data_IF_362506879175
#
_entry.id   IF_362506879175
#
_cell.length_a   1.000
_cell.length_b   1.000
_cell.length_c   1.000
_cell.angle_alpha   90.00
_cell.angle_beta   90.00
_cell.angle_gamma   90.00
#
_symmetry.space_group_name_H-M   'P 1'
#
loop_
_entity.id
_entity.type
_entity.pdbx_description
1 polymer ?
#
# COMPACT_ATOMS: atom_id res chain seq x y z
N UNK A 1 -3.58 4.80 -38.12
CA UNK A 1 -4.64 5.54 -37.74
C UNK A 1 -6.22 4.89 -38.30
N UNK A 2 -6.33 5.47 -39.63
CA UNK A 2 -8.10 5.19 -40.11
C UNK A 2 -8.36 3.40 -39.67
N UNK A 3 -7.60 2.47 -40.15
CA UNK A 3 -7.97 1.17 -40.10
C UNK A 3 -8.12 0.29 -38.88
N UNK A 4 -7.48 0.75 -37.86
CA UNK A 4 -8.52 0.23 -36.36
C UNK A 4 -9.65 0.34 -36.54
N UNK A 5 -10.42 1.64 -36.23
CA UNK A 5 -11.27 1.95 -36.39
C UNK A 5 -12.51 0.91 -36.82
N UNK A 6 -12.49 0.44 -38.14
CA UNK A 6 -12.70 -0.21 -38.29
C UNK A 6 -12.98 -2.38 -37.96
N UNK A 7 -11.72 -2.24 -37.29
CA UNK A 7 -11.72 -3.34 -36.75
C UNK A 7 -12.81 -3.42 -34.99
N UNK A 8 -12.74 -2.68 -34.66
CA UNK A 8 -13.58 -2.36 -33.09
C UNK A 8 -14.70 -2.22 -33.59
N UNK A 9 -15.11 -1.84 -34.57
CA UNK A 9 -16.58 -1.76 -35.17
C UNK A 9 -17.41 -2.88 -35.41
N UNK A 10 -16.46 -4.18 -36.47
CA UNK A 10 -16.96 -5.48 -37.15
C UNK A 10 -16.77 -6.17 -35.69
N UNK A 11 -15.83 -6.11 -34.91
CA UNK A 11 -15.93 -7.03 -33.60
C UNK A 11 -17.08 -6.94 -32.79
N UNK A 12 -18.37 -5.41 -32.63
CA UNK A 12 -19.03 -5.06 -32.33
C UNK A 12 -20.29 -5.78 -32.60
N UNK A 13 -20.71 -5.36 -34.17
CA UNK A 13 -21.59 -5.99 -34.89
C UNK A 13 -21.87 -7.71 -35.02
N UNK A 14 -20.31 -8.39 -34.66
CA UNK A 14 -20.03 -9.50 -34.46
C UNK A 14 -21.46 -10.35 -33.44
N UNK A 15 -20.80 -9.51 -31.49
CA UNK A 15 -21.12 -10.23 -30.58
C UNK A 15 -22.75 -9.50 -30.54
N UNK A 16 -23.33 -8.52 -31.11
CA UNK A 16 -25.18 -8.32 -31.21
C UNK A 16 -25.79 -9.09 -31.64
N UNK A 17 -25.07 -9.84 -33.08
CA UNK A 17 -25.81 -10.93 -33.70
C UNK A 17 -26.37 -12.55 -33.07
N UNK A 18 -25.88 -12.66 -32.12
CA UNK A 18 -25.63 -13.81 -31.27
C UNK A 18 -26.77 -14.02 -29.85
N UNK A 19 -27.23 -13.48 -29.73
CA UNK A 19 -28.62 -13.20 -28.88
C UNK A 19 -29.76 -13.81 -29.48
N UNK A 20 -29.85 -14.63 -30.60
CA UNK A 20 -31.04 -14.52 -31.36
C UNK A 20 -32.16 -15.84 -31.26
N UNK A 21 -31.80 -16.50 -30.19
CA UNK A 21 -32.30 -18.26 -30.70
C UNK A 21 -32.59 -18.77 -29.28
N UNK A 22 -33.49 -18.76 -28.02
CA UNK A 22 -33.83 -19.38 -27.23
C UNK A 22 -35.79 -18.98 -26.98
N UNK A 23 -36.54 -19.67 -27.46
CA UNK A 23 -37.97 -18.84 -27.19
C UNK A 23 -38.95 -19.83 -27.40
N UNK A 24 -39.14 -20.85 -27.09
CA UNK A 24 -40.69 -21.61 -26.93
C UNK A 24 -40.40 -22.70 -25.52
N UNK A 25 -41.37 -22.89 -25.08
CA UNK A 25 -41.83 -23.36 -23.72
C UNK A 25 -43.45 -23.05 -23.38
N UNK A 26 -44.47 -23.95 -23.87
CA UNK A 26 -45.64 -23.93 -23.95
C UNK A 26 -46.27 -24.10 -22.30
N UNK A 27 -47.27 -23.47 -22.19
CA UNK A 27 -48.15 -23.10 -20.86
C UNK A 27 -49.65 -24.10 -21.21
N UNK A 28 -50.16 -24.74 -20.40
CA UNK A 28 -51.11 -25.33 -19.60
C UNK A 28 -51.13 -25.45 -18.09
N UNK A 29 -52.19 -25.37 -17.45
CA UNK A 29 -53.85 -25.46 -17.30
C UNK A 29 -54.17 -26.84 -17.08
N UNK A 30 -54.49 -27.52 -15.85
CA UNK A 30 -55.26 -26.35 -14.88
C UNK A 30 -56.18 -27.70 -14.18
N UNK A 31 -55.97 -27.64 -13.02
CA UNK A 31 -56.51 -28.42 -11.55
C UNK A 31 -56.59 -27.84 -10.17
N UNK A 32 -57.34 -28.30 -9.30
CA UNK A 32 -57.72 -27.42 -8.29
C UNK A 32 -57.88 -28.81 -7.06
N UNK A 33 -57.54 -28.41 -5.79
CA UNK A 33 -58.04 -29.47 -4.77
C UNK A 33 -57.35 -30.06 -3.51
N UNK A 34 -57.28 -29.43 -2.27
CA UNK A 34 -57.01 -30.83 -1.39
C UNK A 34 -57.82 -31.33 -0.30
N UNK A 35 -58.50 -31.65 1.00
CA UNK A 35 -57.27 -32.43 1.30
C UNK A 35 -57.45 -33.58 1.44
N UNK A 36 -56.39 -34.29 1.96
CA UNK A 36 -56.71 -35.44 3.36
C UNK A 36 -55.63 -35.58 4.17
N UNK A 37 -56.11 -36.78 5.24
CA UNK A 37 -54.81 -37.05 6.10
C UNK A 37 -54.66 -38.13 6.33
N UNK A 38 -53.90 -39.19 6.64
CA UNK A 38 -54.11 -39.74 7.27
C UNK A 38 -52.58 -40.24 7.77
N UNK A 39 -52.22 -40.24 8.86
CA UNK A 39 -51.02 -41.50 9.67
C UNK A 39 -50.29 -42.90 9.48
N UNK A 40 -49.42 -42.49 9.01
CA UNK A 40 -48.70 -43.68 9.59
C UNK A 40 -46.98 -43.85 10.33
N UNK A 41 -46.66 -44.75 10.94
CA UNK A 41 -45.44 -44.38 11.80
C UNK A 41 -44.68 -45.58 11.94
N UNK A 42 -43.73 -46.16 11.09
CA UNK A 42 -42.53 -47.28 11.91
C UNK A 42 -41.12 -46.70 11.16
N UNK A 43 -39.93 -46.42 11.50
CA UNK A 43 -39.27 -47.23 13.03
C UNK A 43 -38.79 -48.05 12.21
N UNK A 44 -37.32 -48.06 11.64
CA UNK A 44 -36.25 -48.84 12.17
C UNK A 44 -34.87 -48.47 12.02
N UNK A 45 -34.23 -48.42 13.17
CA UNK A 45 -32.80 -48.20 13.12
C UNK A 45 -31.86 -49.57 12.64
N UNK A 46 -30.68 -49.10 12.20
CA UNK A 46 -29.47 -50.09 12.73
C UNK A 46 -28.29 -49.26 12.59
N UNK A 47 -26.87 -49.38 13.27
CA UNK A 47 -25.97 -49.07 13.29
C UNK A 47 -25.04 -49.94 12.24
N UNK A 48 -23.82 -49.56 12.18
CA UNK A 48 -22.54 -50.40 12.51
C UNK A 48 -21.31 -50.03 11.47
N UNK A 49 -20.16 -49.51 12.00
CA UNK A 49 -18.58 -50.50 10.92
C UNK A 49 -18.32 -48.73 9.84
N UNK A 50 -17.08 -48.64 9.81
CA UNK A 50 -15.98 -49.70 9.87
C UNK A 50 -14.69 -49.36 9.40
N UNK A 51 -14.25 -48.07 8.52
CA UNK A 51 -13.35 -47.90 7.43
C UNK A 51 -12.33 -46.83 7.75
N UNK A 52 -11.22 -47.78 8.60
CA UNK A 52 -9.69 -46.93 8.52
C UNK A 52 -8.63 -47.07 7.76
N UNK A 53 -8.75 -46.49 6.86
CA UNK A 53 -7.28 -46.89 5.36
C UNK A 53 -6.41 -45.63 5.88
N UNK A 54 -5.18 -46.21 6.45
CA UNK A 54 -3.76 -45.88 5.75
C UNK A 54 -3.14 -46.30 5.24
N UNK A 55 -2.74 -46.16 3.87
CA UNK A 55 -2.02 -46.81 3.03
C UNK A 55 -0.52 -45.87 2.38
N UNK A 56 0.70 -45.16 3.15
CA UNK A 56 1.89 -45.64 2.89
C UNK A 56 2.17 -45.52 1.63
N UNK A 57 2.74 -44.47 0.64
CA UNK A 57 3.89 -44.20 -0.39
C UNK A 57 4.72 -43.39 -0.07
N UNK A 58 6.03 -44.03 0.71
CA UNK A 58 7.14 -44.04 1.02
C UNK A 58 7.71 -44.59 -0.91
N UNK A 59 8.97 -43.07 -0.98
CA UNK A 59 10.18 -43.86 -2.01
C UNK A 59 11.01 -42.97 -2.17
N UNK A 60 12.18 -43.35 -1.34
CA UNK A 60 13.68 -42.80 -1.67
C UNK A 60 14.16 -43.66 -2.32
N UNK A 61 15.87 -43.58 -2.22
CA UNK A 61 16.60 -43.82 -3.26
C UNK A 61 16.78 -42.70 -4.99
N UNK A 62 17.76 -41.96 -4.57
CA UNK A 62 19.07 -42.02 -3.93
C UNK A 62 19.71 -42.82 -5.43
N UNK A 63 21.08 -42.55 -5.65
CA UNK A 63 22.44 -41.99 -5.50
C UNK A 63 23.24 -41.60 -6.63
N UNK A 64 24.51 -41.31 -5.48
CA UNK A 64 25.59 -40.83 -6.32
C UNK A 64 26.06 -40.09 -8.09
N UNK A 65 26.56 -38.87 -7.77
CA UNK A 65 27.85 -38.53 -8.13
C UNK A 65 28.23 -38.22 -10.11
N UNK A 66 29.15 -37.91 -10.65
CA UNK A 66 30.47 -37.83 -10.32
C UNK A 66 30.59 -36.33 -11.05
N UNK A 67 31.82 -35.50 -11.14
CA UNK A 67 33.12 -35.33 -11.04
C UNK A 67 33.24 -33.70 -10.72
N UNK A 68 34.92 -33.34 -10.27
CA UNK A 68 35.52 -31.73 -10.40
C UNK A 68 35.88 -31.13 -11.93
N UNK A 69 36.54 -30.17 -12.31
CA UNK A 69 37.03 -29.04 -11.45
C UNK A 69 36.18 -27.81 -12.26
N UNK A 70 37.15 -26.50 -11.88
CA UNK A 70 38.68 -25.97 -11.94
C UNK A 70 38.73 -24.78 -11.58
N UNK A 71 40.15 -24.33 -11.38
CA UNK A 71 40.27 -23.16 -10.26
C UNK A 71 41.01 -21.83 -11.47
N UNK A 72 40.82 -20.81 -11.43
CA UNK A 72 42.05 -19.69 -11.23
C UNK A 72 41.86 -18.65 -9.73
N UNK A 73 42.56 -18.41 -8.68
CA UNK A 73 42.75 -17.38 -7.98
C UNK A 73 43.28 -16.46 -8.61
N UNK A 74 43.70 -14.99 -8.41
CA UNK A 74 44.65 -14.61 -8.13
C UNK A 74 44.54 -13.24 -7.55
N UNK A 75 45.12 -12.85 -6.53
CA UNK A 75 45.31 -11.97 -5.90
C UNK A 75 46.12 -10.62 -6.27
N UNK A 76 46.07 -9.97 -5.90
CA UNK A 76 46.98 -8.44 -5.40
C UNK A 76 46.09 -7.62 -4.30
N UNK A 77 47.27 -7.30 -3.21
CA UNK A 77 47.12 -6.98 -2.16
C UNK A 77 47.86 -5.48 -1.76
N UNK A 78 47.84 -4.65 -0.84
CA UNK A 78 48.54 -3.07 -1.01
C UNK A 78 48.47 -2.46 -1.99
N UNK A 79 48.34 -1.03 -1.95
CA UNK A 79 49.56 -0.31 -0.56
C UNK A 79 48.38 0.41 0.55
N UNK A 80 48.67 0.71 1.63
CA UNK A 80 48.84 1.48 2.66
C UNK A 80 50.27 2.08 3.22
N UNK A 81 49.82 3.67 3.14
CA UNK A 81 51.50 4.28 3.59
C UNK A 81 50.63 5.58 4.29
N UNK A 82 51.71 5.77 5.48
CA UNK A 82 50.51 6.74 6.44
C UNK A 82 51.50 8.05 6.30
N UNK A 83 51.40 9.09 7.15
CA UNK A 83 52.01 10.31 7.54
C UNK A 83 52.18 11.21 6.88
N UNK A 84 52.48 12.35 7.47
CA UNK A 84 51.77 13.40 8.42
C UNK A 84 51.36 14.95 8.49
N UNK A 85 51.46 15.33 9.89
CA UNK A 85 51.64 16.34 11.02
C UNK A 85 50.40 17.01 11.10
N UNK A 86 50.53 18.07 11.88
CA UNK A 86 49.72 18.87 13.51
C UNK A 86 50.12 20.34 13.35
N UNK A 87 48.83 20.52 13.94
CA UNK A 87 48.59 21.98 14.68
C UNK A 87 47.49 21.76 15.36
N UNK A 88 46.94 21.85 16.56
CA UNK A 88 47.64 23.04 17.51
C UNK A 88 46.98 23.88 17.41
N UNK A 89 46.31 24.93 18.35
CA UNK A 89 46.44 24.90 19.83
C UNK A 89 45.21 25.23 20.58
N UNK A 90 45.34 25.09 21.94
CA UNK A 90 43.53 25.52 22.66
C UNK A 90 43.64 26.60 23.66
N UNK A 91 42.40 27.16 23.78
CA UNK A 91 42.38 28.07 25.15
C UNK A 91 41.74 29.86 24.43
N UNK A 92 41.05 30.41 25.18
CA UNK A 92 40.86 30.06 26.87
C UNK A 92 39.48 31.06 27.24
N UNK A 93 38.89 30.19 28.12
CA UNK A 93 37.65 31.71 28.67
C UNK A 93 38.39 32.94 28.74
N UNK A 94 36.93 34.06 28.89
CA UNK A 94 37.26 35.62 29.20
C UNK A 94 35.59 35.78 29.35
N UNK A 95 35.58 36.16 30.16
CA UNK A 95 33.76 36.38 30.88
C UNK A 95 34.06 38.19 31.60
N UNK A 96 33.71 38.98 30.75
CA UNK A 96 33.54 40.35 31.73
C UNK A 96 32.26 40.98 31.13
N UNK A 97 32.03 42.09 32.45
CA UNK A 97 30.56 43.12 32.45
C UNK A 97 30.50 44.32 31.98
N UNK A 98 29.73 44.78 31.90
CA UNK A 98 29.66 46.19 31.23
C UNK A 98 27.94 46.67 31.06
N UNK A 99 27.58 47.96 31.54
CA UNK A 99 25.95 48.39 32.09
C UNK A 99 26.41 49.60 31.62
N UNK A 100 24.81 50.77 31.62
CA UNK A 100 25.14 51.38 31.08
C UNK A 100 24.27 51.67 29.51
N UNK A 101 22.95 51.42 29.63
CA UNK A 101 22.02 53.10 29.70
C UNK A 101 21.79 53.43 28.02
N UNK A 102 20.63 53.36 27.91
CA UNK A 102 19.50 54.12 27.12
C UNK A 102 20.16 55.22 25.75
N UNK A 103 19.42 55.30 24.68
CA UNK A 103 18.03 55.47 24.54
C UNK A 103 17.11 55.06 23.20
N UNK A 104 15.98 55.46 22.66
CA UNK A 104 15.51 55.37 21.60
C UNK A 104 16.06 54.97 20.47
N UNK A 105 15.77 53.92 19.49
CA UNK A 105 15.61 53.67 18.30
C UNK A 105 14.45 52.84 17.37
N UNK A 106 12.98 53.68 17.70
CA UNK A 106 12.08 53.22 17.02
C UNK A 106 11.57 52.70 15.94
N UNK A 107 10.85 51.48 15.53
CA UNK A 107 10.70 50.96 14.35
C UNK A 107 11.78 50.24 13.23
N UNK A 108 12.03 49.02 13.17
CA UNK A 108 11.73 48.50 12.28
C UNK A 108 11.65 46.76 12.37
N UNK A 109 10.65 46.35 12.71
CA UNK A 109 10.77 44.91 12.70
C UNK A 109 9.79 44.05 12.53
N UNK A 110 8.99 44.83 11.50
CA UNK A 110 7.99 44.67 10.62
C UNK A 110 8.60 44.06 8.82
N UNK A 111 9.37 43.46 8.42
CA UNK A 111 9.49 42.71 7.18
C UNK A 111 10.00 41.74 6.99
N UNK A 112 9.88 40.59 7.57
CA UNK A 112 9.74 39.22 7.12
C UNK A 112 8.37 38.36 7.03
N UNK A 113 7.36 39.02 6.90
CA UNK A 113 6.33 38.43 5.75
C UNK A 113 6.67 37.97 4.76
N UNK A 114 6.72 36.73 4.63
CA UNK A 114 6.92 35.75 3.34
C UNK A 114 6.05 36.19 2.85
N UNK A 115 6.78 36.66 1.74
CA UNK A 115 5.29 36.82 0.64
C UNK A 115 4.54 35.36 0.47
N UNK A 116 3.73 34.60 0.68
CA UNK A 116 3.17 33.86 0.11
C UNK A 116 2.42 33.72 -1.58
N UNK A 117 2.73 34.10 -2.55
CA UNK A 117 2.41 34.01 -3.37
C UNK A 117 1.32 32.48 -3.13
N UNK A 118 0.10 33.10 -3.76
CA UNK A 118 -0.83 32.06 -3.51
C UNK A 118 -0.67 30.70 -4.59
N UNK A 119 -0.55 29.73 -4.01
CA UNK A 119 -0.30 28.57 -4.12
C UNK A 119 -1.06 27.88 -5.23
N UNK A 120 -0.70 27.71 -6.64
CA UNK A 120 -1.26 27.03 -7.90
C UNK A 120 -1.57 25.85 -6.79
N UNK A 121 -2.15 25.56 -7.06
CA UNK A 121 -3.20 24.35 -6.50
C UNK A 121 -3.00 23.37 -7.56
N UNK A 122 -1.95 22.26 -7.10
CA UNK A 122 -1.44 21.10 -8.16
C UNK A 122 -2.38 20.05 -8.01
N UNK A 123 -2.94 19.59 -9.24
CA UNK A 123 -4.43 19.07 -9.22
C UNK A 123 -3.69 17.79 -8.74
N UNK A 124 -2.52 17.62 -8.88
CA UNK A 124 -1.76 15.77 -8.47
C UNK A 124 -1.69 15.77 -7.08
N UNK A 125 -1.85 17.15 -6.27
CA UNK A 125 -1.56 16.82 -4.93
C UNK A 125 -2.36 16.25 -4.33
N UNK A 126 -1.94 15.78 -2.91
CA UNK A 126 -2.31 14.43 -2.53
C UNK A 126 -3.25 15.23 -0.80
N UNK A 127 -4.80 15.54 -1.12
CA UNK A 127 -5.47 15.89 0.29
C UNK A 127 -5.78 15.02 1.11
N UNK A 128 -5.91 15.94 2.71
CA UNK A 128 -6.13 15.15 3.72
C UNK A 128 -7.04 16.26 4.26
N UNK A 129 -8.16 15.26 4.54
CA UNK A 129 -9.83 16.24 4.99
C UNK A 129 -10.53 15.82 5.86
N UNK A 130 -11.40 15.82 5.94
CA UNK A 130 -12.24 15.29 7.53
C UNK A 130 -12.56 15.77 8.92
N UNK A 131 -12.64 15.15 9.94
CA UNK A 131 -11.74 15.39 11.08
C UNK A 131 -10.90 15.19 11.35
N UNK A 132 -9.82 16.86 10.50
CA UNK A 132 -8.25 17.16 11.20
C UNK A 132 -8.67 18.66 11.56
N UNK A 133 -7.77 18.86 12.53
CA UNK A 133 -7.77 20.51 12.73
C UNK A 133 -7.13 21.08 11.94
N UNK A 134 -6.43 20.78 11.00
CA UNK A 134 -5.20 21.15 10.32
C UNK A 134 -5.27 20.42 8.52
N UNK A 135 -6.37 20.82 7.55
CA UNK A 135 -6.67 20.31 6.26
C UNK A 135 -5.24 20.64 5.89
N UNK A 136 -4.77 19.50 4.80
CA UNK A 136 -3.80 19.28 4.45
C UNK A 136 -3.50 19.30 2.44
N UNK A 137 -2.91 19.90 1.96
CA UNK A 137 -2.69 19.56 0.61
C UNK A 137 -1.15 19.46 0.02
N UNK A 138 -0.80 18.04 -0.31
CA UNK A 138 0.88 17.76 -0.10
C UNK A 138 1.28 17.54 -1.96
N UNK A 139 1.74 18.62 -2.84
CA UNK A 139 2.70 18.16 -3.91
C UNK A 139 3.85 17.00 -3.57
N UNK A 140 3.80 16.28 -4.51
CA UNK A 140 5.08 15.11 -4.48
C UNK A 140 6.37 15.73 -4.12
N UNK A 141 6.81 16.90 -4.60
CA UNK A 141 8.31 17.20 -4.17
C UNK A 141 7.55 17.92 -2.43
N UNK A 142 7.22 18.04 -2.12
CA UNK A 142 6.93 18.56 -0.39
C UNK A 142 6.97 16.78 0.42
N UNK A 143 6.13 16.19 -0.33
CA UNK A 143 6.54 14.63 0.29
C UNK A 143 7.69 14.09 0.30
N UNK A 144 8.38 14.24 -0.65
CA UNK A 144 9.59 13.79 -1.14
C UNK A 144 10.94 14.38 0.14
N UNK A 145 9.87 15.96 0.31
CA UNK A 145 10.76 16.33 1.39
C UNK A 145 10.99 15.93 2.85
N UNK A 146 9.52 15.00 3.15
CA UNK A 146 9.50 14.64 4.52
C UNK A 146 10.57 13.44 5.13
N UNK A 147 11.42 14.01 5.04
CA UNK A 147 12.79 12.90 5.39
C UNK A 147 12.80 11.99 6.84
N UNK A 148 11.59 12.67 7.52
CA UNK A 148 11.21 12.09 9.38
C UNK A 148 10.13 10.99 8.59
N UNK A 149 9.33 11.11 7.77
CA UNK A 149 8.08 9.84 7.34
C UNK A 149 8.67 9.17 5.96
N UNK A 150 9.87 9.39 5.82
CA UNK A 150 10.12 8.13 4.47
C UNK A 150 10.73 7.50 4.49
N UNK A 151 9.87 6.44 4.17
CA UNK A 151 9.78 4.39 4.09
C UNK A 151 10.17 4.15 2.90
N UNK A 152 11.30 3.08 3.07
CA UNK A 152 11.12 2.12 1.76
C UNK A 152 11.07 0.70 2.30
N UNK A 153 10.88 -0.33 1.76
CA UNK A 153 11.22 -1.43 2.04
C UNK A 153 10.21 -2.55 1.25
N UNK A 154 10.07 -3.96 1.24
CA UNK A 154 9.61 -4.54 0.32
C UNK A 154 8.16 -5.52 1.11
N UNK A 155 7.35 -5.58 0.33
CA UNK A 155 6.01 -5.57 0.77
C UNK A 155 5.71 -6.76 0.08
N UNK A 156 5.23 -8.24 0.68
CA UNK A 156 4.66 -9.05 0.60
C UNK A 156 3.23 -8.81 -0.16
N UNK A 157 2.55 -9.50 -1.12
CA UNK A 157 0.93 -9.34 -1.21
C UNK A 157 0.89 -10.30 -2.17
N UNK A 158 -0.48 -10.52 -1.17
CA UNK A 158 -1.59 -11.57 -1.95
C UNK A 158 -2.69 -10.95 -2.76
N UNK A 159 -3.27 -11.67 -4.28
CA UNK A 159 -4.66 -11.42 -4.09
C UNK A 159 -5.35 -11.67 -4.55
N UNK A 160 -6.96 -11.89 -5.06
CA UNK A 160 -7.94 -12.73 -5.23
C UNK A 160 -7.99 -13.45 -5.97
N UNK A 161 -6.91 -13.92 -6.79
CA UNK A 161 -6.44 -15.26 -6.95
C UNK A 161 -5.61 -16.34 -6.13
N UNK A 162 -4.88 -15.24 -5.24
CA UNK A 162 -3.82 -16.12 -4.55
C UNK A 162 -2.76 -16.09 -5.35
N UNK A 163 -2.25 -15.16 -5.98
CA UNK A 163 -1.22 -15.18 -6.68
C UNK A 163 0.28 -13.82 -5.20
N UNK A 164 1.11 -14.62 -5.42
CA UNK A 164 1.71 -14.18 -4.47
C UNK A 164 2.79 -13.33 -5.26
N UNK A 165 3.35 -12.07 -4.52
CA UNK A 165 4.92 -11.02 -5.17
C UNK A 165 5.05 -10.51 -4.02
N UNK A 166 6.40 -10.18 -3.65
CA UNK A 166 7.42 -8.86 -3.18
C UNK A 166 7.21 -7.79 -3.66
N UNK A 167 7.33 -6.75 -3.79
CA UNK A 167 7.42 -5.78 -4.24
C UNK A 167 8.06 -4.48 -3.42
N UNK A 168 9.35 -3.72 -3.91
CA UNK A 168 9.71 -2.78 -3.20
C UNK A 168 8.37 -1.26 -3.37
N UNK A 169 8.46 -0.60 -2.42
CA UNK A 169 8.17 0.67 -2.47
C UNK A 169 8.64 1.72 -1.53
N UNK A 170 8.51 3.10 -2.15
CA UNK A 170 9.47 3.85 -1.46
C UNK A 170 7.83 4.83 -1.38
N UNK A 171 8.22 5.71 -0.14
CA UNK A 171 7.04 6.32 -0.08
C UNK A 171 6.64 6.99 1.47
N UNK A 172 5.85 8.28 1.94
CA UNK A 172 5.42 8.39 3.01
C UNK A 172 4.88 7.59 4.00
N UNK A 173 5.21 7.60 5.58
CA UNK A 173 4.38 6.46 6.05
C UNK A 173 3.10 7.30 6.46
N UNK A 174 1.60 7.02 6.07
CA UNK A 174 0.37 7.60 6.21
C UNK A 174 -0.31 8.05 7.60
N UNK A 175 0.49 7.45 8.61
CA UNK A 175 0.24 7.93 10.06
C UNK A 175 0.32 9.27 10.10
N UNK A 176 2.01 9.00 9.89
CA UNK A 176 2.70 10.48 9.92
C UNK A 176 1.93 11.89 9.35
N UNK A 177 1.76 11.74 7.73
CA UNK A 177 0.88 12.52 7.70
C UNK A 177 -0.64 12.80 8.24
N UNK A 178 -1.05 12.02 8.57
CA UNK A 178 -2.45 12.26 9.41
C UNK A 178 -1.97 12.87 11.22
N UNK A 179 -1.00 13.10 11.80
CA UNK A 179 -0.23 13.54 12.89
C UNK A 179 0.05 14.93 12.30
N UNK A 180 0.84 15.63 11.23
CA UNK A 180 0.40 16.64 10.87
C UNK A 180 -0.47 17.66 10.63
N UNK A 181 -2.01 16.52 10.22
CA UNK A 181 -2.65 17.12 9.61
C UNK A 181 -3.78 17.08 11.19
N UNK A 182 -3.42 16.92 12.23
CA UNK A 182 -3.93 16.52 13.79
C UNK A 182 -5.30 16.09 13.77
N UNK A 183 -5.42 15.31 13.31
CA UNK A 183 -6.68 13.81 13.66
C UNK A 183 -7.39 14.05 14.69
N UNK A 184 -8.95 14.48 14.35
CA UNK A 184 -9.44 15.03 16.05
C UNK A 184 -10.02 13.95 16.89
N UNK A 185 -9.70 13.55 18.15
CA UNK A 185 -9.73 12.23 19.38
C UNK A 185 -11.07 11.83 18.94
N UNK A 186 -11.59 12.30 18.71
CA UNK A 186 -13.20 11.29 18.17
C UNK A 186 -13.20 10.77 16.77
N UNK A 187 -12.22 10.67 16.00
CA UNK A 187 -12.09 10.18 14.57
C UNK A 187 -12.02 8.65 14.37
N UNK A 188 -12.74 7.90 14.16
CA UNK A 188 -12.98 6.91 14.20
C UNK A 188 -12.31 5.63 12.34
N UNK A 189 -12.12 6.35 11.63
CA UNK A 189 -11.81 5.82 10.33
C UNK A 189 -11.09 6.44 9.52
N UNK A 190 -10.28 6.32 8.19
CA UNK A 190 -9.41 6.83 7.63
C UNK A 190 -10.34 6.44 5.82
N UNK A 191 -10.53 6.95 5.08
CA UNK A 191 -11.40 6.91 3.96
C UNK A 191 -10.36 6.88 2.74
N UNK A 192 -9.60 6.29 1.74
CA UNK A 192 -8.59 6.82 0.93
C UNK A 192 -9.23 6.56 -0.41
N UNK A 193 -9.36 7.30 -0.91
CA UNK A 193 -10.02 7.58 -2.40
C UNK A 193 -9.49 7.90 -3.44
N UNK A 194 -9.85 7.42 -4.63
CA UNK A 194 -8.74 7.35 -6.22
C UNK A 194 -9.32 8.45 -6.73
N UNK A 195 -8.76 8.69 -8.03
CA UNK A 195 -9.74 9.49 -9.06
C UNK A 195 -10.58 9.14 -9.78
N UNK A 196 -10.06 7.44 -10.04
CA UNK A 196 -11.63 6.85 -10.48
C UNK A 196 -13.00 6.37 -9.80
N UNK A 197 -12.71 7.12 -8.46
CA UNK A 197 -13.64 7.11 -7.41
C UNK A 197 -13.78 5.28 -6.87
N UNK A 198 -12.54 4.77 -6.68
CA UNK A 198 -12.37 3.64 -5.81
C UNK A 198 -11.58 3.85 -4.81
N UNK A 199 -12.44 3.38 -3.74
CA UNK A 199 -12.08 3.72 -2.16
C UNK A 199 -12.29 2.37 -1.28
N UNK A 200 -10.96 2.86 -0.05
CA UNK A 200 -10.80 1.92 1.00
C UNK A 200 -10.86 2.32 2.27
N UNK A 201 -11.51 2.31 3.26
CA UNK A 201 -11.53 2.33 4.68
C UNK A 201 -10.55 1.85 5.24
N UNK A 202 -10.07 2.05 6.24
CA UNK A 202 -9.35 1.50 7.58
C UNK A 202 -9.92 2.09 8.42
N UNK A 203 -9.85 1.23 10.24
CA UNK A 203 -9.49 2.16 11.17
C UNK A 203 -8.73 3.02 11.48
N UNK A 204 -8.47 4.04 12.60
CA UNK A 204 -7.86 5.13 12.89
C UNK A 204 -6.32 4.22 13.44
N UNK A 205 -7.12 2.83 13.99
CA UNK A 205 -5.81 2.03 14.94
C UNK A 205 -5.30 1.11 13.65
N UNK A 206 -6.18 0.59 13.09
CA UNK A 206 -5.46 0.12 11.25
C UNK A 206 -4.05 1.07 10.72
N UNK A 207 -4.92 2.48 10.61
CA UNK A 207 -3.68 3.36 10.25
C UNK A 207 -2.35 3.71 10.71
N UNK A 208 -2.57 4.04 12.01
CA UNK A 208 -1.40 3.91 13.25
C UNK A 208 -0.25 2.63 13.20
N UNK A 209 -0.87 0.99 12.62
CA UNK A 209 -0.67 -0.21 12.64
C UNK A 209 0.93 -0.15 11.93
N UNK A 210 2.16 -0.04 12.88
CA UNK A 210 3.42 0.03 12.45
C UNK A 210 4.00 -1.64 12.45
N UNK A 211 3.13 -2.67 12.45
CA UNK A 211 3.84 -3.91 12.31
C UNK A 211 2.68 -4.75 11.33
N UNK A 212 2.34 -4.43 10.46
CA UNK A 212 2.00 -5.75 9.60
C UNK A 212 3.40 -6.08 9.30
N UNK A 213 2.74 -7.54 8.40
CA UNK A 213 3.98 -8.04 8.21
C UNK A 213 4.03 -8.85 7.09
N UNK A 214 5.15 -9.64 6.99
CA UNK A 214 5.61 -10.14 5.52
C UNK A 214 5.71 -11.84 6.10
N UNK A 215 4.27 -12.99 5.52
CA UNK A 215 4.47 -14.26 6.40
C UNK A 215 5.38 -14.77 6.12
N UNK A 216 6.42 -14.69 4.96
CA UNK A 216 7.87 -14.94 4.64
C UNK A 216 8.81 -14.90 5.21
N UNK A 217 8.43 -13.55 5.97
CA UNK A 217 9.58 -13.14 6.75
C UNK A 217 9.31 -12.36 7.82
N UNK A 218 8.92 -13.43 9.16
CA UNK A 218 7.96 -12.63 10.17
C UNK A 218 8.60 -11.55 11.18
N UNK A 219 10.11 -11.35 10.90
CA UNK A 219 10.86 -10.01 11.64
C UNK A 219 10.42 -8.92 10.82
N UNK A 220 10.26 -8.41 9.91
CA UNK A 220 9.53 -7.30 9.10
C UNK A 220 8.16 -6.94 9.50
N UNK A 221 8.21 -5.33 9.94
CA UNK A 221 7.47 -4.29 10.54
C UNK A 221 7.49 -3.52 9.71
N UNK A 222 5.88 -3.65 9.00
CA UNK A 222 5.82 -2.38 7.83
C UNK A 222 4.76 -1.13 8.74
N UNK A 223 4.80 -0.09 8.09
CA UNK A 223 3.80 0.43 7.91
C UNK A 223 2.73 0.82 7.16
N UNK A 224 1.58 1.55 7.02
CA UNK A 224 1.04 1.90 5.66
C UNK A 224 1.82 2.96 5.20
N UNK A 225 1.70 2.97 3.86
CA UNK A 225 2.64 4.31 3.43
C UNK A 225 2.05 4.53 2.00
N UNK A 226 2.03 6.47 1.78
CA UNK A 226 1.66 6.37 0.51
C UNK A 226 2.80 6.16 -0.21
N UNK A 227 2.88 5.41 -1.13
CA UNK A 227 4.23 5.58 -1.70
C UNK A 227 4.36 6.21 -3.77
N UNK A 228 5.16 6.53 -3.88
CA UNK A 228 5.51 7.59 -5.35
C UNK A 228 6.71 6.37 -5.89
N UNK A 229 6.59 5.54 -5.86
CA UNK A 229 8.24 4.78 -6.75
C UNK A 229 7.29 3.37 -6.01
N UNK A 230 7.75 2.23 -7.04
CA UNK A 230 7.84 0.74 -7.53
C UNK A 230 8.75 0.26 -7.64
N UNK A 231 9.48 -0.46 -7.21
CA UNK A 231 11.09 -1.45 -7.31
C UNK A 231 12.07 -0.63 -8.34
N UNK A 232 11.97 0.84 -8.19
CA UNK A 232 13.18 2.12 -8.32
C UNK A 232 12.37 2.34 -9.36
N UNK A 233 11.06 2.58 -9.86
CA UNK A 233 10.52 3.35 -11.11
C UNK A 233 9.78 4.31 -9.98
N UNK A 234 9.50 5.63 -10.31
CA UNK A 234 8.52 6.64 -9.91
C UNK A 234 6.99 6.45 -10.27
N UNK A 235 6.08 6.48 -10.15
CA UNK A 235 4.90 6.72 -10.71
C UNK A 235 4.94 7.79 -11.82
N UNK A 236 3.68 7.53 -12.93
CA UNK A 236 3.57 8.72 -13.89
C UNK A 236 2.72 9.48 -12.94
N UNK A 237 2.77 11.03 -13.25
CA UNK A 237 1.67 11.78 -12.94
C UNK A 237 1.05 12.49 -14.04
N UNK A 238 1.20 12.53 -15.24
CA UNK A 238 0.72 12.85 -16.77
C UNK A 238 -0.90 12.43 -16.63
N UNK A 239 -1.16 11.49 -16.41
CA UNK A 239 -3.01 10.53 -16.25
C UNK A 239 -3.15 10.90 -14.86
N UNK A 240 -2.90 11.65 -13.59
CA UNK A 240 -3.23 11.55 -12.63
C UNK A 240 -2.15 12.20 -11.13
N UNK A 241 -2.62 11.82 -9.82
CA UNK A 241 -1.92 12.04 -8.99
C UNK A 241 -0.95 10.93 -8.69
N UNK A 242 0.28 10.78 -8.93
CA UNK A 242 1.33 9.61 -8.57
C UNK A 242 1.47 9.11 -7.55
N UNK A 243 0.43 8.55 -6.94
CA UNK A 243 0.32 7.97 -5.63
C UNK A 243 -0.06 7.22 -5.13
N UNK A 244 0.19 5.88 -4.37
CA UNK A 244 -0.60 4.74 -4.05
C UNK A 244 -0.71 4.25 -2.78
N UNK A 245 -1.11 3.85 -2.51
CA UNK A 245 -1.61 3.11 -0.59
C UNK A 245 -0.80 1.85 -0.83
N UNK A 246 0.03 1.20 -0.07
CA UNK A 246 0.43 0.52 0.32
C UNK A 246 0.38 -0.20 1.57
N UNK A 247 -0.05 -1.26 1.92
CA UNK A 247 -0.63 -1.53 2.94
C UNK A 247 0.15 -3.33 3.44
N UNK A 248 0.88 -4.13 4.34
CA UNK A 248 1.20 -5.07 4.57
C UNK A 248 0.45 -5.97 4.85
N UNK A 249 0.84 -7.47 5.62
CA UNK A 249 -0.57 -8.49 5.52
C UNK A 249 -0.55 -8.27 7.14
N UNK A 250 -2.07 -7.88 7.37
CA UNK A 250 -2.20 -8.39 8.92
C UNK A 250 -1.84 -9.42 9.90
N UNK A 251 -2.21 -10.38 9.01
CA UNK A 251 -1.52 -12.13 9.47
C UNK A 251 -1.70 -12.93 8.27
N UNK A 252 -0.51 -14.45 8.67
CA UNK A 252 -0.34 -14.90 7.58
C UNK A 252 -1.27 -15.50 7.16
N UNK A 253 -1.53 -15.32 5.16
CA UNK A 253 -2.65 -15.66 4.33
C UNK A 253 -3.54 -14.34 3.79
N UNK A 254 -3.20 -13.52 4.48
CA UNK A 254 -4.60 -11.87 4.19
C UNK A 254 -4.14 -11.71 3.40
N UNK A 255 -5.06 -11.38 2.02
CA UNK A 255 -5.09 -10.67 0.85
C UNK A 255 -4.90 -9.27 0.84
N UNK A 256 -3.78 -9.00 1.22
CA UNK A 256 -3.85 -7.54 0.93
C UNK A 256 -3.43 -6.70 -0.10
N UNK A 257 -3.23 -7.18 -1.54
CA UNK A 257 -3.14 -6.63 -2.36
C UNK A 257 -4.56 -5.59 -2.81
N UNK A 258 -5.76 -6.37 -2.81
CA UNK A 258 -6.91 -5.59 -2.98
C UNK A 258 -7.28 -4.43 -2.50
N UNK A 259 -6.44 -4.43 -1.18
CA UNK A 259 -6.34 -3.21 -0.42
C UNK A 259 -5.41 -1.70 -0.81
N UNK A 260 -4.51 -2.14 -1.61
CA UNK A 260 -3.85 -1.39 -2.01
C UNK A 260 -4.69 0.10 -3.31
N UNK A 261 -4.55 1.18 -2.91
CA UNK A 261 -5.17 2.12 -4.30
C UNK A 261 -4.18 3.12 -4.82
N UNK A 262 -4.66 2.80 -6.24
CA UNK A 262 -3.54 4.11 -6.47
C UNK A 262 -4.30 4.70 -7.12
N UNK A 263 -3.70 6.42 -7.43
CA UNK A 263 -4.14 7.38 -8.26
C UNK A 263 -4.60 8.06 -7.22
N UNK A 264 -4.50 8.52 -5.72
CA UNK A 264 -4.78 8.69 -4.53
C UNK A 264 -4.98 9.95 -4.20
N UNK A 265 -6.36 10.77 -4.95
CA UNK A 265 -6.70 12.25 -4.64
C UNK A 265 -6.87 12.53 -3.54
N UNK A 266 -7.36 12.57 -2.41
CA UNK A 266 -7.52 12.68 -0.79
C UNK A 266 -7.50 11.27 -0.48
N UNK A 267 -7.35 11.53 1.14
CA UNK A 267 -7.70 10.73 2.50
C UNK A 267 -8.37 11.58 3.22
N UNK A 268 -9.78 10.87 3.89
CA UNK A 268 -11.22 11.77 4.57
C UNK A 268 -10.91 10.85 5.59
N UNK A 269 -10.63 11.49 6.96
CA UNK A 269 -10.88 11.09 8.11
C UNK A 269 -12.23 11.39 8.94
N UNK A 270 -12.43 10.41 9.57
CA UNK A 270 -14.23 10.44 10.22
C UNK A 270 -14.76 9.87 11.40
#
# INVERSE_FOLDING_TARGET
MRRFKYLNLLIIFLLVLSLGLTGCRKKSKEGEKAPVDETTVEVMDEEDDGGILEEDAQKDIDDVDEDDDDKEEKDVQEDIDDEDDASSGAGVSGQAKGEGEEEEATAKEEEQAAKEEPAAVDPNALKIEGKVSNPLAFSLKELKGMGDLIFEGDYYSINNFGTKQHTRFKGVKLWGLLEKAQVASDATKVRIVATDGYEMEFTIDEVKKQDYIDETNPSVKLPIIIAWEENGVEFDSDDGPPFKLIVGQKEPGDVNKPKWVSNIDKVIVE
#
